data_IF_667916222958
#
_entry.id   IF_667916222958
#
_cell.length_a   1.000
_cell.length_b   1.000
_cell.length_c   1.000
_cell.angle_alpha   90.00
_cell.angle_beta   90.00
_cell.angle_gamma   90.00
#
_symmetry.space_group_name_H-M   'P 1'
#
loop_
_entity.id
_entity.type
_entity.pdbx_description
1 polymer ?
#
# COMPACT_ATOMS: atom_id res chain seq x y z
N UNK A 1 9.23 -80.88 22.30
CA UNK A 1 8.86 -81.51 20.72
C UNK A 1 8.76 -80.31 19.98
N UNK A 2 9.39 -79.62 18.77
CA UNK A 2 10.05 -78.19 18.60
C UNK A 2 9.28 -77.85 16.90
N UNK A 3 9.43 -76.84 16.67
CA UNK A 3 9.70 -76.26 14.86
C UNK A 3 8.77 -74.88 15.02
N UNK A 4 9.16 -73.77 14.81
CA UNK A 4 9.16 -73.07 13.65
C UNK A 4 10.35 -72.10 13.47
N UNK A 5 10.97 -72.58 12.80
CA UNK A 5 11.58 -72.19 11.28
C UNK A 5 11.88 -70.64 10.65
N UNK A 6 13.04 -70.30 10.61
CA UNK A 6 13.60 -69.13 10.56
C UNK A 6 13.05 -69.32 8.36
N UNK A 7 12.91 -68.06 8.38
CA UNK A 7 13.77 -67.61 6.84
C UNK A 7 13.44 -65.99 6.52
N UNK A 8 14.36 -65.43 7.20
CA UNK A 8 14.36 -63.67 6.83
C UNK A 8 15.12 -63.56 5.24
N UNK A 9 14.65 -62.94 4.40
CA UNK A 9 15.81 -62.72 3.43
C UNK A 9 16.31 -61.58 3.34
N UNK A 10 17.19 -61.44 3.22
CA UNK A 10 18.46 -60.55 2.53
C UNK A 10 17.58 -59.09 1.73
N UNK A 11 17.55 -57.76 2.23
CA UNK A 11 17.76 -56.79 1.33
C UNK A 11 18.75 -55.75 2.17
N UNK A 12 20.10 -55.30 1.23
CA UNK A 12 21.24 -54.92 1.56
C UNK A 12 20.18 -53.02 1.43
N UNK A 13 20.36 -52.40 2.44
CA UNK A 13 20.04 -50.81 2.92
C UNK A 13 21.23 -50.37 3.46
N UNK A 14 21.67 -49.81 1.90
CA UNK A 14 23.02 -49.15 2.10
C UNK A 14 22.77 -47.35 2.43
N UNK A 15 22.54 -46.93 4.04
CA UNK A 15 22.65 -45.83 4.04
C UNK A 15 23.57 -44.76 4.10
N UNK A 16 23.31 -44.19 2.72
CA UNK A 16 24.21 -43.04 2.42
C UNK A 16 23.67 -41.94 3.03
N UNK A 17 24.78 -41.41 4.38
CA UNK A 17 24.44 -40.08 4.58
C UNK A 17 24.19 -38.84 3.59
N UNK A 18 23.68 -38.33 3.84
CA UNK A 18 24.33 -36.33 2.91
C UNK A 18 24.18 -35.47 4.64
N UNK A 19 24.75 -34.89 5.19
CA UNK A 19 25.20 -33.82 5.66
C UNK A 19 23.92 -32.67 5.47
N UNK A 20 23.02 -32.91 5.95
CA UNK A 20 22.08 -31.37 5.71
C UNK A 20 22.84 -30.07 6.38
N UNK A 21 23.65 -29.45 6.50
CA UNK A 21 23.46 -28.33 7.24
C UNK A 21 22.90 -27.32 7.42
N UNK A 22 23.26 -26.41 8.50
CA UNK A 22 22.74 -24.82 8.23
C UNK A 22 21.35 -24.58 9.19
N UNK A 23 22.16 -24.47 10.68
CA UNK A 23 20.59 -24.04 11.57
C UNK A 23 20.02 -22.90 10.35
N UNK A 24 19.01 -22.55 10.64
CA UNK A 24 17.70 -21.93 9.86
C UNK A 24 17.65 -20.47 10.65
N UNK A 25 18.48 -19.44 9.70
CA UNK A 25 19.03 -18.42 10.26
C UNK A 25 17.54 -17.81 9.90
N UNK A 26 16.29 -17.45 10.95
CA UNK A 26 15.33 -16.77 10.52
C UNK A 26 15.44 -15.14 10.02
N UNK A 27 15.27 -15.50 8.47
CA UNK A 27 15.51 -14.62 7.41
C UNK A 27 14.04 -13.75 8.03
N UNK A 28 13.75 -12.88 8.82
CA UNK A 28 12.80 -11.80 9.03
C UNK A 28 12.68 -10.99 7.38
N UNK A 29 11.72 -11.76 6.18
CA UNK A 29 11.60 -11.03 5.12
C UNK A 29 11.34 -9.30 5.38
N UNK A 30 12.22 -8.51 5.88
CA UNK A 30 11.40 -7.37 5.50
C UNK A 30 11.39 -6.58 3.97
N UNK A 31 9.80 -7.39 3.52
CA UNK A 31 9.34 -7.10 2.26
C UNK A 31 9.36 -5.01 2.54
N UNK A 32 10.11 -4.17 1.58
CA UNK A 32 10.01 -3.11 2.03
C UNK A 32 8.12 -2.78 1.29
N UNK A 33 7.67 -2.11 1.89
CA UNK A 33 6.32 -2.06 1.75
C UNK A 33 5.63 -0.64 0.64
N UNK A 34 5.98 -1.24 -0.53
CA UNK A 34 5.78 -0.13 -1.46
C UNK A 34 5.39 1.26 -1.18
N UNK A 35 6.40 1.93 -1.07
CA UNK A 35 5.93 3.40 -0.69
C UNK A 35 4.54 4.03 -1.82
N UNK A 36 4.30 4.33 -0.90
CA UNK A 36 2.84 4.57 -1.79
C UNK A 36 2.86 5.78 -2.23
N UNK A 37 3.38 6.15 -3.46
CA UNK A 37 4.10 7.83 -3.65
C UNK A 37 2.06 8.68 -3.69
N UNK A 38 2.19 9.35 -2.83
CA UNK A 38 0.98 10.02 -2.54
C UNK A 38 0.97 11.36 -4.21
N UNK A 39 0.07 11.51 -4.82
CA UNK A 39 0.08 12.04 -5.84
C UNK A 39 -1.06 13.27 -5.66
N UNK A 40 -0.90 14.45 -6.36
CA UNK A 40 -1.94 15.29 -6.15
C UNK A 40 -3.31 14.70 -6.92
N UNK A 41 -4.43 14.77 -6.58
CA UNK A 41 -5.33 14.15 -7.57
C UNK A 41 -6.20 15.02 -8.89
N UNK A 42 -5.86 16.54 -8.21
CA UNK A 42 -5.66 17.31 -9.61
C UNK A 42 -4.58 17.63 -10.81
N UNK A 43 -3.53 17.60 -10.60
CA UNK A 43 -2.75 18.18 -11.17
C UNK A 43 -1.61 16.88 -11.63
N UNK A 44 -1.82 15.41 -11.04
CA UNK A 44 -1.05 14.39 -11.10
C UNK A 44 0.26 14.32 -10.34
N UNK A 45 0.88 15.51 -9.79
CA UNK A 45 2.45 15.77 -8.91
C UNK A 45 2.29 14.87 -7.97
N UNK A 46 3.55 14.25 -8.17
CA UNK A 46 4.04 13.46 -6.83
C UNK A 46 4.10 14.38 -5.30
N UNK A 47 3.52 13.88 -4.17
CA UNK A 47 3.72 14.97 -2.99
C UNK A 47 4.45 14.18 -2.15
N UNK A 48 5.64 13.48 -2.52
CA UNK A 48 6.64 13.05 -1.58
C UNK A 48 7.63 14.11 -0.66
N UNK A 49 7.70 15.47 -1.38
CA UNK A 49 8.44 15.94 -0.83
C UNK A 49 8.20 18.03 -0.82
N UNK A 50 6.95 17.79 -0.70
CA UNK A 50 6.13 18.84 -1.13
C UNK A 50 5.08 19.08 -0.13
N UNK A 51 4.14 20.51 0.11
CA UNK A 51 3.17 20.15 1.21
C UNK A 51 2.22 19.89 0.55
N UNK A 52 1.17 19.24 1.05
CA UNK A 52 -0.15 19.00 0.66
C UNK A 52 -1.05 18.74 1.21
N UNK A 53 -2.19 18.82 1.45
CA UNK A 53 -3.43 18.64 1.99
C UNK A 53 -4.33 17.82 1.56
N UNK A 54 -5.02 16.96 3.17
CA UNK A 54 -6.19 16.27 2.90
C UNK A 54 -7.21 16.85 2.64
N UNK A 55 -7.67 16.49 1.12
CA UNK A 55 -9.21 17.35 1.52
C UNK A 55 -10.26 16.46 2.77
N UNK A 56 -10.55 17.06 3.55
CA UNK A 56 -12.01 17.07 4.29
C UNK A 56 -13.19 17.62 4.51
N UNK A 57 -13.86 17.41 5.26
CA UNK A 57 -15.33 18.45 4.94
C UNK A 57 -15.26 18.66 6.52
N UNK A 58 -14.39 18.90 7.13
CA UNK A 58 -14.35 19.32 8.96
C UNK A 58 -14.40 20.72 9.19
N UNK A 59 -14.51 21.61 8.03
CA UNK A 59 -14.93 23.02 8.33
C UNK A 59 -15.28 23.74 6.74
N UNK A 60 -15.90 24.59 7.04
CA UNK A 60 -16.98 25.20 5.80
C UNK A 60 -16.13 25.27 4.40
N UNK A 61 -14.65 26.34 5.26
CA UNK A 61 -14.04 26.85 3.57
C UNK A 61 -13.30 25.17 3.41
N UNK A 62 -12.94 24.11 4.03
CA UNK A 62 -12.63 22.68 3.23
C UNK A 62 -13.74 22.34 2.22
N UNK A 63 -14.70 22.25 3.02
CA UNK A 63 -16.19 21.93 2.36
C UNK A 63 -15.93 22.60 0.20
N UNK A 64 -15.82 23.62 0.87
CA UNK A 64 -15.61 24.97 -0.91
C UNK A 64 -14.93 24.55 -1.36
N UNK A 65 -13.71 24.01 -0.87
CA UNK A 65 -12.63 23.74 -1.83
C UNK A 65 -12.72 22.48 -2.14
N UNK A 66 -13.07 21.54 -1.22
CA UNK A 66 -13.49 20.29 -2.12
C UNK A 66 -14.33 19.95 -3.12
N UNK A 67 -15.64 21.02 -2.78
CA UNK A 67 -16.30 21.02 -3.75
C UNK A 67 -15.88 21.39 -5.26
N UNK A 68 -14.91 22.63 -5.14
CA UNK A 68 -14.53 22.75 -6.13
C UNK A 68 -13.54 21.96 -7.29
N UNK A 69 -12.63 20.78 -6.27
CA UNK A 69 -11.62 20.16 -6.71
C UNK A 69 -12.46 18.87 -7.10
N UNK A 70 -14.14 18.77 -6.71
CA UNK A 70 -14.06 17.83 -7.36
C UNK A 70 -14.96 17.69 -8.38
N UNK A 71 -15.24 18.81 -9.05
CA UNK A 71 -15.33 19.93 -9.92
C UNK A 71 -14.92 19.65 -10.95
N UNK A 72 -13.64 19.77 -10.34
CA UNK A 72 -12.22 19.45 -11.19
C UNK A 72 -11.37 18.16 -12.07
N UNK A 73 -12.07 16.92 -10.88
CA UNK A 73 -11.35 15.79 -11.45
C UNK A 73 -12.79 14.78 -11.76
N UNK A 74 -13.33 15.45 -12.44
CA UNK A 74 -14.49 14.75 -12.77
C UNK A 74 -13.77 14.21 -14.14
N UNK A 75 -14.31 12.64 -14.19
CA UNK A 75 -15.01 11.74 -13.06
C UNK A 75 -14.67 10.69 -12.02
N UNK A 76 -13.46 11.33 -11.78
CA UNK A 76 -12.73 10.88 -10.53
C UNK A 76 -13.46 11.34 -9.02
N UNK A 77 -13.75 10.20 -8.20
CA UNK A 77 -14.72 10.51 -6.85
C UNK A 77 -13.52 11.34 -6.33
N UNK A 78 -13.65 12.67 -5.51
CA UNK A 78 -12.99 12.50 -4.32
C UNK A 78 -13.36 12.02 -2.80
N UNK A 79 -12.51 11.20 -2.46
CA UNK A 79 -12.45 10.58 -1.37
C UNK A 79 -12.13 11.39 0.15
N UNK A 80 -12.30 10.65 1.10
CA UNK A 80 -11.69 11.65 2.91
C UNK A 80 -9.73 11.83 2.85
N UNK A 81 -9.65 10.28 1.76
CA UNK A 81 -7.94 9.85 1.72
C UNK A 81 -7.66 10.66 0.47
N UNK A 82 -8.36 11.50 -0.04
CA UNK A 82 -7.55 11.67 -1.44
C UNK A 82 -6.57 13.22 -0.94
N UNK A 83 -5.77 13.46 -1.45
CA UNK A 83 -4.59 14.64 -1.66
C UNK A 83 -4.50 15.53 -2.72
N UNK A 84 -4.19 16.60 -2.59
CA UNK A 84 -4.14 17.66 -3.27
C UNK A 84 -2.73 18.42 -3.05
N UNK A 85 -1.99 18.94 -4.43
CA UNK A 85 -0.46 19.91 -3.88
C UNK A 85 -1.26 21.24 -3.06
N UNK A 86 -0.57 22.04 -2.52
CA UNK A 86 -0.54 23.21 -1.90
C UNK A 86 -1.05 24.23 -2.94
N UNK A 87 -0.28 24.23 -4.41
CA UNK A 87 -0.91 25.16 -5.32
C UNK A 87 -2.04 24.80 -5.51
N UNK A 88 -2.77 23.79 -5.87
CA UNK A 88 -4.12 23.64 -6.30
C UNK A 88 -4.79 23.27 -4.78
N UNK A 89 -4.42 23.13 -3.85
CA UNK A 89 -5.57 23.88 -2.45
C UNK A 89 -5.66 25.53 -2.47
N UNK A 90 -4.29 26.53 -3.21
CA UNK A 90 -4.92 27.56 -3.21
C UNK A 90 -5.12 28.17 -4.12
N UNK A 91 -5.22 27.59 -5.22
CA UNK A 91 -6.37 27.87 -6.29
C UNK A 91 -7.43 27.75 -6.36
N UNK A 92 -7.88 26.53 -5.67
CA UNK A 92 -9.43 26.01 -5.51
C UNK A 92 -9.99 26.77 -4.12
N UNK A 93 -9.35 27.24 -3.18
CA UNK A 93 -9.55 28.55 -1.98
C UNK A 93 -10.31 29.75 -2.94
N UNK A 94 -8.86 30.36 -3.24
CA UNK A 94 -9.80 31.28 -4.04
C UNK A 94 -10.77 31.28 -5.28
N UNK A 95 -10.88 30.59 -6.14
CA UNK A 95 -11.99 30.38 -6.92
C UNK A 95 -13.57 30.22 -5.96
N UNK A 96 -13.43 28.81 -5.14
CA UNK A 96 -14.31 29.05 -4.18
C UNK A 96 -15.03 30.05 -3.29
N UNK A 97 -13.69 31.21 -3.66
CA UNK A 97 -14.64 32.54 -2.43
C UNK A 97 -14.76 33.36 -3.62
N UNK A 98 -14.57 33.05 -4.60
CA UNK A 98 -14.73 34.08 -6.19
C UNK A 98 -16.09 33.95 -6.44
N UNK A 99 -16.62 32.67 -6.24
CA UNK A 99 -17.64 32.03 -6.66
C UNK A 99 -18.77 33.02 -6.02
N UNK A 100 -19.23 33.54 -4.60
CA UNK A 100 -19.79 33.82 -4.01
C UNK A 100 -20.86 34.73 -4.78
N UNK A 101 -20.48 35.30 -5.96
CA UNK A 101 -20.99 36.49 -6.54
C UNK A 101 -22.27 36.02 -7.46
N UNK A 102 -23.37 35.16 -7.26
CA UNK A 102 -24.13 35.13 -8.75
C UNK A 102 -25.88 35.57 -7.75
#
# INVERSE_FOLDING_TARGET
>A
MPATRNTLMDIHQNVQSPEVSETTTLDTQIQPSPIRRIHCINCGRALQRSRYHYLSRRNERETRILNVISKWTIPQQVTSSTTICHACWVQADRVSTSTEVI
#
